data_IF_719050825915
#
_entry.id   IF_719050825915
#
_cell.length_a   1.000
_cell.length_b   1.000
_cell.length_c   1.000
_cell.angle_alpha   90.00
_cell.angle_beta   90.00
_cell.angle_gamma   90.00
#
_symmetry.space_group_name_H-M   'P 1'
#
loop_
_entity.id
_entity.type
_entity.pdbx_description
1 polymer ?
#
# COMPACT_ATOMS: atom_id res chain seq x y z
N UNK A 1 6.64 19.13 -29.67
CA UNK A 1 5.98 17.93 -28.21
C UNK A 1 7.39 18.21 -26.88
N UNK A 2 6.35 18.44 -26.46
CA UNK A 2 6.32 19.15 -24.55
C UNK A 2 5.85 17.34 -24.13
N UNK A 3 7.14 17.05 -23.71
CA UNK A 3 7.03 15.33 -23.16
C UNK A 3 6.68 16.06 -21.54
N UNK A 4 5.51 15.76 -21.51
CA UNK A 4 4.62 15.68 -20.05
C UNK A 4 5.76 14.63 -19.39
N UNK A 5 6.55 15.14 -18.86
CA UNK A 5 7.25 14.52 -17.69
C UNK A 5 6.47 14.14 -16.40
N UNK A 6 5.64 13.40 -16.15
CA UNK A 6 5.22 12.84 -15.11
C UNK A 6 6.05 12.88 -13.71
N UNK A 7 5.75 14.01 -12.83
CA UNK A 7 6.98 13.78 -12.01
C UNK A 7 6.35 12.51 -11.32
N UNK A 8 7.58 11.58 -11.58
CA UNK A 8 7.16 10.09 -10.72
C UNK A 8 7.45 10.28 -9.32
N UNK A 9 6.29 10.43 -8.60
CA UNK A 9 6.32 10.64 -6.82
C UNK A 9 7.36 9.39 -6.80
N UNK A 10 8.73 9.83 -6.52
CA UNK A 10 9.17 8.42 -6.00
C UNK A 10 9.57 7.94 -5.04
N UNK A 11 8.51 8.09 -4.32
CA UNK A 11 8.14 7.06 -2.69
C UNK A 11 7.79 5.83 -3.47
N UNK A 12 9.13 4.95 -2.79
CA UNK A 12 8.82 3.44 -3.00
C UNK A 12 7.63 2.91 -2.58
N UNK A 13 7.18 3.98 -1.39
CA UNK A 13 5.62 3.56 -0.80
C UNK A 13 4.72 3.26 -1.72
N UNK A 14 4.49 4.55 -2.87
CA UNK A 14 3.75 4.64 -3.79
C UNK A 14 4.06 3.51 -4.95
N UNK A 15 4.70 3.40 -5.49
CA UNK A 15 4.75 2.23 -6.20
C UNK A 15 4.61 1.02 -5.82
N UNK A 16 4.93 0.52 -4.15
CA UNK A 16 4.51 -0.80 -3.91
C UNK A 16 3.03 -0.61 -3.44
N UNK A 17 1.75 0.72 -3.15
CA UNK A 17 0.77 0.53 -2.98
C UNK A 17 0.05 -0.03 -4.48
N UNK A 18 0.40 0.65 -5.61
CA UNK A 18 -0.10 1.01 -7.02
C UNK A 18 0.01 -0.96 -6.96
N UNK A 19 1.38 -1.67 -7.15
CA UNK A 19 1.82 -2.85 -8.04
C UNK A 19 1.05 -4.11 -6.86
N UNK A 20 0.64 -3.71 -5.43
CA UNK A 20 -0.16 -4.23 -4.44
C UNK A 20 -1.73 -4.18 -4.87
N UNK A 21 -2.37 -3.25 -5.43
CA UNK A 21 -3.96 -2.83 -5.95
C UNK A 21 -3.39 -3.61 -6.76
N UNK A 22 -2.95 -3.28 -8.04
CA UNK A 22 -3.09 -4.46 -9.47
C UNK A 22 -2.98 -5.81 -9.17
N UNK A 23 -2.12 -6.49 -8.26
CA UNK A 23 -2.14 -7.35 -7.72
C UNK A 23 -3.95 -8.06 -7.29
N UNK A 24 -3.64 -7.16 -6.12
CA UNK A 24 -5.29 -7.01 -5.35
C UNK A 24 -6.68 -7.26 -6.15
N UNK A 25 -6.61 -6.67 -7.39
CA UNK A 25 -7.67 -6.28 -8.26
C UNK A 25 -8.05 -7.73 -8.94
N UNK A 26 -7.32 -8.15 -9.52
CA UNK A 26 -7.04 -9.76 -10.37
C UNK A 26 -6.96 -10.92 -9.22
N UNK A 27 -7.44 -10.82 -8.05
CA UNK A 27 -7.70 -11.87 -7.16
C UNK A 27 -9.00 -11.90 -6.46
N UNK A 28 -9.12 -13.41 -6.47
CA UNK A 28 -10.33 -13.50 -5.07
C UNK A 28 -10.52 -13.05 -3.81
N UNK A 29 -11.56 -11.96 -3.42
CA UNK A 29 -11.66 -11.59 -2.07
C UNK A 29 -11.01 -12.78 -1.04
N UNK A 30 -11.20 -13.69 -0.85
CA UNK A 30 -10.43 -14.40 0.23
C UNK A 30 -8.88 -14.52 0.18
N UNK A 31 -8.23 -14.76 -0.73
CA UNK A 31 -6.88 -14.27 -1.10
C UNK A 31 -6.24 -12.92 -0.72
N UNK A 32 -6.84 -11.94 -1.52
CA UNK A 32 -7.10 -10.62 -0.59
C UNK A 32 -6.88 -10.56 1.14
N UNK A 33 -7.59 -10.91 1.43
CA UNK A 33 -7.91 -11.28 2.90
C UNK A 33 -7.03 -11.76 3.77
N UNK A 34 -6.52 -12.76 2.92
CA UNK A 34 -4.85 -13.57 3.24
C UNK A 34 -4.11 -13.02 3.34
N UNK A 35 -3.70 -12.51 2.20
CA UNK A 35 -2.89 -11.25 2.19
C UNK A 35 -2.54 -10.06 2.99
N UNK A 36 -4.21 -9.34 3.26
CA UNK A 36 -3.90 -8.47 4.34
C UNK A 36 -3.72 -8.94 5.65
N UNK A 37 -4.55 -10.21 6.01
CA UNK A 37 -3.78 -10.62 7.49
C UNK A 37 -2.32 -10.62 7.49
N UNK A 38 -2.07 -11.22 6.33
CA UNK A 38 -0.42 -11.56 6.71
C UNK A 38 0.39 -10.25 6.62
N UNK A 39 -0.01 -9.19 5.95
CA UNK A 39 0.47 -8.08 6.35
C UNK A 39 0.41 -7.63 7.53
N UNK A 40 -0.96 -7.33 7.90
CA UNK A 40 -0.85 -6.93 9.51
C UNK A 40 -0.44 -7.80 10.40
N UNK A 41 -0.58 -8.97 10.27
CA UNK A 41 0.49 -9.76 11.51
C UNK A 41 2.12 -9.36 11.41
N UNK A 42 2.77 -9.06 10.20
CA UNK A 42 3.86 -8.83 9.77
C UNK A 42 4.48 -7.15 11.08
N UNK A 43 3.66 -6.34 10.51
CA UNK A 43 3.74 -4.83 10.56
C UNK A 43 3.56 -4.92 12.39
N UNK A 44 2.22 -5.63 12.80
CA UNK A 44 2.47 -6.02 14.16
C UNK A 44 3.57 -6.44 15.11
N UNK A 45 4.04 -7.64 13.93
CA UNK A 45 5.58 -7.71 15.30
C UNK A 45 6.80 -7.11 14.76
N UNK A 46 6.39 -6.24 13.57
CA UNK A 46 7.93 -5.52 13.50
C UNK A 46 7.60 -3.60 14.21
N UNK A 47 6.52 -3.17 14.86
CA UNK A 47 5.83 -2.77 15.33
C UNK A 47 6.53 -2.92 17.04
N UNK A 48 6.01 -4.09 17.44
CA UNK A 48 6.84 -4.40 18.46
C UNK A 48 8.24 -5.11 19.11
N UNK A 49 9.02 -5.17 17.44
CA UNK A 49 10.47 -4.83 17.78
C UNK A 49 11.16 -4.11 17.18
N UNK A 50 10.83 -2.55 17.30
CA UNK A 50 10.95 -1.15 16.75
C UNK A 50 11.96 -1.17 17.71
N UNK A 51 12.57 -0.63 17.15
CA UNK A 51 14.11 -0.35 18.31
C UNK A 51 14.38 1.88 17.94
N UNK A 52 13.67 1.65 17.28
CA UNK A 52 14.10 3.01 16.58
C UNK A 52 12.31 4.04 15.53
N UNK A 53 12.47 5.01 15.01
CA UNK A 53 11.45 5.88 14.61
C UNK A 53 11.39 4.94 13.00
N UNK A 54 12.27 4.98 12.28
CA UNK A 54 12.79 4.19 10.93
C UNK A 54 11.45 2.60 11.00
N UNK A 55 11.98 1.91 12.01
CA UNK A 55 11.46 1.07 12.02
C UNK A 55 10.14 0.68 12.39
N UNK A 56 9.59 1.82 13.12
CA UNK A 56 8.29 2.01 13.93
C UNK A 56 7.30 2.74 12.21
N UNK A 57 8.15 3.39 11.56
CA UNK A 57 7.79 4.13 10.30
C UNK A 57 7.16 3.01 9.58
N UNK A 58 8.19 1.95 9.28
CA UNK A 58 8.03 0.81 8.15
C UNK A 58 6.88 -0.35 8.69
N UNK A 59 6.67 0.02 9.81
CA UNK A 59 5.72 -0.92 10.37
C UNK A 59 4.54 -0.78 10.34
N UNK A 60 4.04 0.72 10.08
CA UNK A 60 2.83 1.81 9.96
C UNK A 60 2.90 1.61 8.28
N UNK A 61 3.69 1.61 7.64
CA UNK A 61 3.09 1.86 6.14
C UNK A 61 3.26 0.46 5.76
N UNK A 62 3.40 -1.19 5.99
CA UNK A 62 2.93 -2.63 6.28
C UNK A 62 1.30 -2.27 6.85
N UNK A 63 0.78 -2.05 7.19
CA UNK A 63 -0.40 -1.53 7.94
C UNK A 63 -1.01 -0.87 7.06
N UNK A 64 -0.72 0.02 6.27
CA UNK A 64 -1.50 0.63 5.51
C UNK A 64 -1.56 0.05 4.30
N UNK A 65 -0.89 -0.70 3.58
CA UNK A 65 -0.51 -1.97 2.48
C UNK A 65 -1.52 -2.90 3.35
N UNK A 66 -2.06 -3.62 4.65
CA UNK A 66 -2.74 -4.21 4.60
C UNK A 66 -4.24 -4.03 4.18
N UNK A 67 -4.16 -2.88 4.61
CA UNK A 67 -5.55 -2.16 4.69
C UNK A 67 -6.19 -2.26 3.03
N UNK A 68 -5.02 -1.42 2.47
CA UNK A 68 -5.42 -1.66 0.49
C UNK A 68 -5.18 -2.77 0.12
N UNK A 69 -5.03 -4.00 1.06
CA UNK A 69 -5.43 -5.28 0.50
C UNK A 69 -6.57 -6.00 0.68
N UNK A 70 -7.01 -5.14 2.32
CA UNK A 70 -8.09 -5.61 2.59
C UNK A 70 -9.59 -5.25 1.71
N UNK A 71 -9.36 -3.52 1.37
CA UNK A 71 -10.97 -3.05 0.92
C UNK A 71 -11.42 -3.37 -0.42
N UNK A 72 -10.33 -4.16 -1.53
CA UNK A 72 -10.65 -4.15 -2.64
C UNK A 72 -10.34 -3.24 -3.53
N UNK A 73 -11.30 -3.52 -4.60
CA UNK A 73 -10.85 -2.36 -6.13
C UNK A 73 -11.21 -1.26 -5.69
N UNK A 74 -12.92 -0.83 -4.93
CA UNK A 74 -13.60 -0.29 -5.27
C UNK A 74 -12.82 1.28 -4.15
N UNK A 75 -12.32 0.57 -3.10
CA UNK A 75 -11.90 1.72 -1.58
C UNK A 75 -10.39 2.24 -2.37
N UNK A 76 -9.52 1.78 -3.32
CA UNK A 76 -8.45 2.39 -3.87
C UNK A 76 -8.75 3.50 -4.83
N UNK A 77 -10.10 3.42 -5.36
CA UNK A 77 -9.93 4.57 -6.15
C UNK A 77 -10.10 6.13 -5.39
N UNK A 78 -10.43 5.91 -4.38
CA UNK A 78 -10.17 7.18 -3.63
C UNK A 78 -8.69 7.27 -2.94
N UNK A 79 -7.82 6.50 -2.96
CA UNK A 79 -6.73 7.29 -2.59
C UNK A 79 -5.68 7.16 -3.87
N UNK A 80 -6.14 6.42 -4.85
CA UNK A 80 -5.38 6.89 -6.43
C UNK A 80 -5.71 8.45 -6.60
N UNK A 81 -6.86 8.55 -6.72
CA UNK A 81 -7.58 10.13 -6.85
C UNK A 81 -7.15 11.44 -6.31
N UNK A 82 -6.47 10.99 -4.73
CA UNK A 82 -5.81 12.20 -3.87
C UNK A 82 -4.52 12.06 -4.47
N UNK A 83 -3.62 11.49 -5.19
CA UNK A 83 -2.66 12.11 -6.10
C UNK A 83 -2.47 12.73 -6.93
N UNK A 84 -3.51 12.19 -7.47
CA UNK A 84 -3.68 13.23 -9.13
C UNK A 84 -3.88 14.71 -8.75
N UNK A 85 -2.57 15.65 -8.97
CA UNK A 85 -2.61 16.89 -9.38
C UNK A 85 -4.41 17.22 -10.48
N UNK A 86 -5.28 17.64 -10.28
CA UNK A 86 -6.31 17.98 -11.19
C UNK A 86 -5.71 18.95 -11.80
#
# INVERSE_FOLDING_TARGET
MTQNSYPINDDPFNLVAAVLHAICDSLPADTRLHIAASLQDKAARMNEDAENAEQQRFALDLATLAELAREGPESASGMLDAGMPR
#
